data_IF_201875091481
#
_entry.id   IF_201875091481
#
_cell.length_a   1.000
_cell.length_b   1.000
_cell.length_c   1.000
_cell.angle_alpha   90.00
_cell.angle_beta   90.00
_cell.angle_gamma   90.00
#
_symmetry.space_group_name_H-M   'P 1'
#
loop_
_entity.id
_entity.type
_entity.pdbx_description
1 polymer ?
#
# COMPACT_ATOMS: atom_id res chain seq x y z
N UNK A 1 46.56 27.97 -11.59
CA UNK A 1 46.04 27.08 -10.93
C UNK A 1 45.32 27.88 -9.88
N UNK A 2 44.32 27.65 -10.34
CA UNK A 2 43.08 28.83 -9.45
C UNK A 2 42.19 27.92 -8.69
N UNK A 3 42.38 27.37 -7.27
CA UNK A 3 42.11 26.27 -6.47
C UNK A 3 40.94 27.18 -6.30
N UNK A 4 39.85 26.31 -6.48
CA UNK A 4 38.41 26.39 -6.73
C UNK A 4 38.26 26.16 -5.06
N UNK A 5 37.82 27.09 -3.77
CA UNK A 5 37.63 26.04 -2.65
C UNK A 5 36.30 25.93 -2.27
N UNK A 6 36.57 24.82 -1.70
CA UNK A 6 35.37 23.71 -1.50
C UNK A 6 34.24 24.14 -0.65
N UNK A 7 33.01 24.69 -0.81
CA UNK A 7 32.11 24.83 0.19
C UNK A 7 31.70 24.43 0.99
N UNK A 8 31.48 25.06 2.33
CA UNK A 8 31.60 24.24 3.46
C UNK A 8 30.29 23.10 2.95
N UNK A 9 29.81 21.97 3.69
CA UNK A 9 28.90 20.81 3.44
C UNK A 9 28.00 21.13 4.85
N UNK A 10 27.05 22.03 3.80
CA UNK A 10 25.83 22.25 5.44
C UNK A 10 25.17 21.17 5.86
N UNK A 11 25.62 20.43 6.57
CA UNK A 11 24.62 19.07 6.95
C UNK A 11 23.57 19.97 7.72
N UNK A 12 22.60 19.21 6.66
CA UNK A 12 21.38 19.34 7.30
C UNK A 12 20.82 18.58 8.58
N UNK A 13 19.93 19.41 9.38
CA UNK A 13 19.49 18.75 10.42
C UNK A 13 18.67 17.22 10.01
N UNK A 14 19.55 16.30 11.06
CA UNK A 14 18.64 14.89 10.97
C UNK A 14 17.01 15.33 10.41
N UNK A 15 16.25 14.66 9.93
CA UNK A 15 14.75 14.57 9.61
C UNK A 15 14.19 14.05 10.98
N UNK A 16 13.42 14.99 10.82
CA UNK A 16 12.42 14.78 12.66
C UNK A 16 11.91 13.69 12.35
N UNK A 17 11.95 12.20 13.13
CA UNK A 17 11.54 11.03 13.16
C UNK A 17 9.62 11.67 13.80
N UNK A 18 8.82 11.51 12.42
CA UNK A 18 7.26 12.54 12.55
C UNK A 18 6.02 11.40 13.29
N UNK A 19 6.73 10.06 13.09
CA UNK A 19 6.08 8.95 13.25
C UNK A 19 6.34 7.78 14.25
N UNK A 20 5.29 7.80 15.40
CA UNK A 20 5.93 6.41 16.74
C UNK A 20 6.27 5.18 16.09
N UNK A 21 6.79 4.38 16.57
CA UNK A 21 6.23 2.76 16.58
C UNK A 21 4.72 2.18 16.33
N UNK A 22 4.02 2.79 17.46
CA UNK A 22 2.25 2.17 17.39
C UNK A 22 1.82 2.89 16.36
N UNK A 23 2.06 4.32 15.64
CA UNK A 23 1.19 4.88 15.10
C UNK A 23 1.76 4.08 13.34
N UNK A 24 2.87 4.21 13.66
CA UNK A 24 3.48 3.33 11.83
C UNK A 24 2.91 2.04 12.06
N UNK A 25 2.91 1.07 13.34
CA UNK A 25 1.95 -0.51 13.48
C UNK A 25 0.92 -0.36 12.84
N UNK A 26 -0.16 0.68 13.56
CA UNK A 26 -1.40 1.23 13.23
C UNK A 26 -1.54 1.65 12.03
N UNK A 27 -1.05 1.98 11.14
CA UNK A 27 -0.60 2.51 9.68
C UNK A 27 -1.09 1.23 8.77
N UNK A 28 0.38 0.46 9.24
CA UNK A 28 0.58 -1.01 8.43
C UNK A 28 -0.64 -1.66 8.50
N UNK A 29 -1.06 -1.79 9.77
CA UNK A 29 -2.39 -2.81 10.02
C UNK A 29 -3.55 -2.41 8.97
N UNK A 30 -3.81 -1.17 9.36
CA UNK A 30 -4.64 -0.33 8.64
C UNK A 30 -5.05 -0.70 6.80
N UNK A 31 -3.59 -0.46 6.21
CA UNK A 31 -3.18 -1.16 4.91
C UNK A 31 -3.38 -2.42 5.03
N UNK A 32 -3.14 -3.10 5.71
CA UNK A 32 -3.10 -4.97 4.94
C UNK A 32 -4.66 -5.60 5.66
N UNK A 33 -5.27 -4.73 6.55
CA UNK A 33 -6.53 -5.51 6.51
C UNK A 33 -7.38 -4.76 5.32
N UNK A 34 -7.44 -4.94 4.16
CA UNK A 34 -8.68 -4.79 3.32
C UNK A 34 -10.06 -5.21 3.49
N UNK A 35 -10.67 -5.18 2.50
CA UNK A 35 -11.88 -6.12 1.92
C UNK A 35 -11.45 -6.79 1.29
N UNK A 36 -9.89 -7.31 0.55
CA UNK A 36 -10.30 -8.87 0.98
C UNK A 36 -10.48 -10.10 1.44
N UNK A 37 -10.51 -9.64 3.25
CA UNK A 37 -11.17 -10.55 3.70
C UNK A 37 -12.22 -10.95 3.69
N UNK A 38 -13.61 -10.05 3.33
CA UNK A 38 -14.52 -10.40 2.84
C UNK A 38 -15.03 -10.97 1.72
N UNK A 39 -14.31 -10.37 0.41
CA UNK A 39 -14.50 -10.65 -1.12
C UNK A 39 -13.65 -12.33 -1.91
N UNK A 40 -12.37 -12.10 -1.02
CA UNK A 40 -11.15 -13.14 -1.51
C UNK A 40 -11.66 -14.59 -0.52
N UNK A 41 -12.46 -14.67 0.69
CA UNK A 41 -12.81 -15.44 1.03
C UNK A 41 -14.08 -15.94 0.59
N UNK A 42 -14.95 -15.18 -0.08
CA UNK A 42 -16.22 -15.05 -1.07
C UNK A 42 -16.38 -16.23 -1.97
N UNK A 43 -15.06 -15.70 -2.63
CA UNK A 43 -14.40 -16.47 -3.86
C UNK A 43 -14.11 -17.97 -3.67
N UNK A 44 -12.93 -18.18 -2.54
CA UNK A 44 -12.65 -19.35 -1.96
C UNK A 44 -13.78 -20.00 -1.60
N UNK A 45 -14.91 -19.74 -0.74
CA UNK A 45 -15.80 -20.48 -0.88
C UNK A 45 -16.59 -20.69 -1.43
N UNK A 46 -16.66 -20.61 -2.81
CA UNK A 46 -17.15 -21.32 -3.81
C UNK A 46 -16.96 -22.86 -4.44
N UNK A 47 -15.43 -23.13 -4.42
CA UNK A 47 -14.98 -24.05 -4.52
C UNK A 47 -14.49 -24.92 -3.40
N UNK A 48 -14.24 -24.25 -2.53
CA UNK A 48 -13.60 -25.01 -0.99
C UNK A 48 -14.48 -24.67 0.02
N UNK A 49 -15.34 -26.00 -0.10
CA UNK A 49 -16.99 -25.87 0.70
C UNK A 49 -16.35 -26.82 2.39
N UNK A 50 -15.26 -27.23 2.57
CA UNK A 50 -14.06 -27.62 3.84
C UNK A 50 -13.80 -26.30 4.39
N UNK A 51 -13.91 -26.25 5.95
CA UNK A 51 -13.19 -25.51 6.65
C UNK A 51 -11.61 -25.70 6.83
N UNK A 52 -11.13 -26.84 7.01
CA UNK A 52 -10.04 -27.50 7.66
C UNK A 52 -8.94 -26.96 5.89
N UNK A 53 -9.11 -27.17 4.80
CA UNK A 53 -8.41 -26.81 3.46
C UNK A 53 -8.22 -25.17 3.28
N UNK A 54 -9.48 -24.44 3.66
CA UNK A 54 -9.80 -23.13 3.95
C UNK A 54 -8.63 -22.31 4.85
N UNK A 55 -8.75 -23.23 6.24
CA UNK A 55 -7.85 -22.82 7.50
C UNK A 55 -6.11 -22.61 7.10
N UNK A 56 -6.32 -23.79 6.46
CA UNK A 56 -4.93 -24.46 5.96
C UNK A 56 -4.11 -23.84 4.74
N UNK A 57 -4.96 -23.30 4.11
CA UNK A 57 -4.75 -22.31 2.72
C UNK A 57 -4.44 -20.70 3.27
N UNK A 58 -5.43 -20.06 4.47
CA UNK A 58 -4.90 -18.73 5.10
C UNK A 58 -3.22 -19.49 6.28
N UNK A 59 -3.17 -20.34 6.86
CA UNK A 59 -1.97 -20.38 7.15
C UNK A 59 -0.80 -20.33 6.53
N UNK A 60 -0.67 -21.26 5.30
CA UNK A 60 0.13 -20.70 4.77
C UNK A 60 0.70 -19.72 3.56
N UNK A 61 -0.51 -19.16 3.82
CA UNK A 61 -0.77 -17.60 3.44
C UNK A 61 0.33 -16.41 4.12
N UNK A 62 -0.40 -16.62 5.30
CA UNK A 62 -0.01 -15.93 6.47
C UNK A 62 1.60 -16.49 7.04
N UNK A 63 1.96 -17.37 6.64
CA UNK A 63 3.40 -17.58 7.02
C UNK A 63 4.07 -16.96 5.52
N UNK A 64 3.81 -17.33 4.50
CA UNK A 64 4.50 -16.19 3.53
C UNK A 64 4.89 -15.10 3.41
N UNK A 65 3.76 -14.57 4.01
CA UNK A 65 2.96 -13.19 4.30
C UNK A 65 4.26 -13.02 5.47
N UNK A 66 4.39 -13.32 6.55
CA UNK A 66 5.54 -13.09 7.31
C UNK A 66 6.94 -13.00 7.22
N UNK A 67 7.27 -14.38 6.27
CA UNK A 67 8.56 -14.14 5.67
C UNK A 67 9.08 -13.24 4.37
N UNK A 68 8.35 -12.67 4.05
CA UNK A 68 7.99 -11.48 3.30
C UNK A 68 7.95 -10.52 3.78
N UNK A 69 7.56 -10.17 4.82
CA UNK A 69 7.49 -8.99 6.15
C UNK A 69 9.25 -8.79 6.66
N UNK A 70 9.65 -10.14 6.88
CA UNK A 70 10.88 -10.09 7.51
C UNK A 70 11.70 -9.76 6.58
N UNK A 71 11.85 -10.48 5.37
CA UNK A 71 13.19 -9.85 4.35
C UNK A 71 12.89 -8.53 4.36
N UNK A 72 11.98 -7.32 4.35
CA UNK A 72 11.66 -6.17 3.92
C UNK A 72 11.93 -5.39 5.16
N UNK A 73 12.05 -6.17 6.25
CA UNK A 73 12.06 -5.43 7.87
C UNK A 73 14.05 -5.24 7.69
N UNK A 74 14.83 -6.66 7.08
CA UNK A 74 16.22 -6.45 6.84
C UNK A 74 16.98 -5.63 6.33
N UNK A 75 15.70 -5.97 4.80
CA UNK A 75 16.09 -4.75 3.97
C UNK A 75 16.00 -3.30 4.17
N UNK A 76 15.02 -2.73 4.71
CA UNK A 76 14.85 -1.77 4.77
C UNK A 76 16.08 -1.16 6.30
N UNK A 77 16.17 -2.03 6.94
CA UNK A 77 17.59 -1.98 8.00
C UNK A 77 18.64 -1.37 7.05
N UNK A 78 19.00 -2.54 6.46
CA UNK A 78 20.08 -2.03 5.68
C UNK A 78 20.05 -1.23 4.42
N UNK A 79 19.23 -0.40 4.12
CA UNK A 79 19.45 0.50 3.17
C UNK A 79 18.12 1.50 3.21
N UNK A 80 18.44 2.32 4.85
CA UNK A 80 17.45 3.37 5.51
C UNK A 80 17.06 4.67 4.82
N UNK A 81 16.96 4.60 3.48
CA UNK A 81 16.32 5.53 2.67
C UNK A 81 14.79 5.32 2.35
N UNK A 82 14.21 6.68 2.26
CA UNK A 82 12.62 7.01 1.84
C UNK A 82 13.18 6.59 0.40
N UNK A 83 11.94 5.51 0.07
CA UNK A 83 12.21 5.26 -1.77
C UNK A 83 11.51 3.66 -2.31
N UNK A 84 11.49 2.98 -1.01
CA UNK A 84 10.39 1.66 -1.22
C UNK A 84 11.51 0.90 -2.17
N UNK A 85 10.71 0.21 -2.94
CA UNK A 85 10.64 -0.54 -3.78
C UNK A 85 12.22 0.56 -5.03
N UNK A 86 11.75 1.07 -5.50
CA UNK A 86 12.57 2.13 -6.18
C UNK A 86 13.81 2.05 -5.13
N UNK A 87 14.00 2.15 -4.52
CA UNK A 87 15.34 2.63 -3.75
C UNK A 87 16.14 1.45 -3.58
N UNK A 88 15.22 -0.01 -3.34
CA UNK A 88 15.86 -1.42 -3.14
C UNK A 88 16.72 -1.44 -4.30
N UNK A 89 15.88 -1.92 -5.08
CA UNK A 89 16.38 -1.97 -7.29
C UNK A 89 17.30 -1.53 -7.37
N UNK A 90 17.10 -0.32 -7.24
CA UNK A 90 17.84 0.97 -7.50
C UNK A 90 19.75 0.72 -7.21
N UNK A 91 19.66 0.44 -6.17
CA UNK A 91 20.89 0.18 -5.13
C UNK A 91 21.54 -1.32 -5.09
N UNK A 92 20.83 -2.40 -5.38
CA UNK A 92 20.61 -3.72 -5.70
C UNK A 92 21.39 -4.34 -6.46
N UNK A 93 20.76 -3.77 -7.51
CA UNK A 93 20.32 -4.32 -8.80
C UNK A 93 21.16 -3.17 -10.26
N UNK A 94 20.08 -2.59 -10.36
CA UNK A 94 20.06 -1.61 -11.18
C UNK A 94 19.35 -0.23 -11.37
N UNK A 95 20.03 1.12 -11.53
CA UNK A 95 18.41 2.16 -11.36
C UNK A 95 18.21 2.59 -12.29
N UNK A 96 17.61 1.59 -13.64
CA UNK A 96 16.76 1.17 -14.68
C UNK A 96 15.98 0.69 -13.85
N UNK A 97 16.05 -1.03 -13.25
CA UNK A 97 15.13 -1.72 -12.69
C UNK A 97 14.29 -1.11 -11.13
N UNK A 98 15.05 -0.39 -10.65
CA UNK A 98 14.41 0.95 -9.74
C UNK A 98 13.34 1.90 -10.24
N UNK A 99 13.71 2.32 -11.20
CA UNK A 99 13.05 3.10 -12.44
C UNK A 99 11.76 2.64 -12.51
N UNK A 100 11.91 0.98 -13.67
CA UNK A 100 10.55 0.61 -13.71
C UNK A 100 9.76 -0.26 -12.18
N UNK A 101 10.00 -0.55 -11.44
CA UNK A 101 9.39 -0.35 -10.05
C UNK A 101 8.84 0.43 -9.44
N UNK A 102 9.35 1.43 -9.64
CA UNK A 102 8.76 3.06 -9.25
C UNK A 102 7.52 3.25 -9.97
N UNK A 103 7.78 2.91 -11.47
CA UNK A 103 6.47 3.21 -12.53
C UNK A 103 5.49 2.54 -12.60
N UNK A 104 5.95 0.90 -11.78
CA UNK A 104 4.76 -0.10 -11.97
C UNK A 104 4.20 0.38 -11.02
N UNK A 105 4.51 0.72 -9.33
CA UNK A 105 3.82 0.67 -8.16
C UNK A 105 3.27 2.65 -8.81
N UNK A 106 3.97 3.34 -9.40
CA UNK A 106 2.90 4.44 -9.32
C UNK A 106 1.93 4.05 -9.66
N UNK A 107 1.66 3.01 -11.18
CA UNK A 107 0.50 3.26 -12.43
C UNK A 107 -0.61 2.10 -12.09
N UNK A 108 -0.15 1.14 -11.66
CA UNK A 108 -0.75 -0.20 -11.65
C UNK A 108 -0.42 -0.85 -9.92
N UNK A 109 0.45 -0.66 -9.16
CA UNK A 109 0.49 -1.35 -8.08
C UNK A 109 -0.26 -0.53 -6.66
N UNK A 110 -0.80 1.16 -6.86
CA UNK A 110 -2.10 1.29 -6.18
C UNK A 110 -3.23 1.57 -6.51
N UNK A 111 -3.10 1.73 -7.71
CA UNK A 111 -4.42 1.74 -8.93
C UNK A 111 -5.39 0.68 -8.60
N UNK A 112 -4.68 -0.57 -9.00
CA UNK A 112 -5.68 -2.06 -9.18
C UNK A 112 -6.27 -2.55 -7.77
N UNK A 113 -5.68 -2.15 -6.37
CA UNK A 113 -6.08 -2.47 -5.40
C UNK A 113 -7.74 -1.34 -5.05
N UNK A 114 -7.16 0.21 -5.50
CA UNK A 114 -8.18 1.13 -5.68
C UNK A 114 -9.49 0.70 -5.90
N UNK A 115 -8.80 -0.03 -7.32
CA UNK A 115 -10.16 0.03 -8.22
C UNK A 115 -10.64 -1.53 -7.59
N UNK A 116 -10.08 -2.41 -7.34
CA UNK A 116 -10.84 -3.44 -6.17
C UNK A 116 -11.86 -3.45 -5.53
N UNK A 117 -11.20 -2.41 -4.29
CA UNK A 117 -12.11 -1.86 -3.27
C UNK A 117 -13.19 -1.09 -4.06
N UNK A 118 -13.16 0.04 -4.60
CA UNK A 118 -14.30 0.04 -5.23
C UNK A 118 -15.38 -0.72 -5.89
N UNK A 119 -14.89 -1.92 -6.84
CA UNK A 119 -15.55 -2.61 -7.21
C UNK A 119 -16.66 -3.32 -5.98
N UNK A 120 -15.63 -3.82 -4.50
CA UNK A 120 -16.16 -4.20 -4.18
C UNK A 120 -17.37 -3.88 -3.22
N UNK A 121 -17.03 -2.18 -2.71
CA UNK A 121 -17.59 -1.51 -2.58
C UNK A 121 -19.50 -1.29 -3.29
N UNK A 122 -19.02 -0.85 -4.72
CA UNK A 122 -20.46 -0.57 -5.41
C UNK A 122 -21.15 -2.04 -5.61
N UNK A 123 -20.55 -3.24 -5.76
CA UNK A 123 -21.27 -4.51 -5.16
C UNK A 123 -22.11 -4.90 -3.83
N UNK A 124 -21.19 -4.52 -3.35
CA UNK A 124 -21.71 -4.46 -1.33
C UNK A 124 -22.79 -3.41 -1.28
N UNK A 125 -22.81 -2.25 -2.38
CA UNK A 125 -23.77 -1.31 -1.69
C UNK A 125 -25.15 -1.95 -2.47
N UNK A 126 -24.90 -2.18 -3.95
CA UNK A 126 -26.09 -2.66 -4.57
C UNK A 126 -26.67 -3.92 -3.66
N UNK A 127 -26.07 -4.81 -3.66
CA UNK A 127 -26.72 -6.04 -2.37
C UNK A 127 -27.62 -5.60 -1.72
N UNK A 128 -27.45 -4.33 -0.95
CA UNK A 128 -27.91 -3.57 0.51
C UNK A 128 -29.00 -2.62 -0.52
N UNK A 129 -29.32 -1.80 -1.03
CA UNK A 129 -30.21 -1.09 -2.14
C UNK A 129 -30.93 -1.83 -2.83
N UNK A 130 -30.99 -2.68 -3.20
CA UNK A 130 -31.33 -3.35 -4.44
C UNK A 130 -31.90 -2.85 -5.98
N UNK A 131 -31.08 -1.43 -6.19
CA UNK A 131 -31.53 -0.73 -6.81
C UNK A 131 -29.99 0.42 -7.45
N UNK A 132 -30.00 0.66 -8.53
CA UNK A 132 -28.82 1.05 -9.16
C UNK A 132 -27.16 0.44 -9.44
N UNK A 133 -26.63 0.74 -10.43
CA UNK A 133 -25.39 -0.03 -11.16
C UNK A 133 -24.42 0.09 -10.15
N UNK A 134 -23.94 -0.84 -10.00
CA UNK A 134 -22.82 -1.42 -9.23
C UNK A 134 -21.58 -0.63 -9.54
N UNK A 135 -21.26 -0.14 -10.64
CA UNK A 135 -20.20 0.10 -11.70
C UNK A 135 -20.56 1.71 -11.52
N UNK A 136 -21.53 2.33 -11.55
CA UNK A 136 -21.71 3.78 -10.91
C UNK A 136 -21.55 4.02 -10.02
N UNK A 137 -21.97 2.97 -8.94
CA UNK A 137 -21.46 3.10 -7.43
C UNK A 137 -19.55 3.04 -7.33
N UNK A 138 -19.20 2.03 -7.44
CA UNK A 138 -17.49 1.88 -7.46
C UNK A 138 -17.19 3.25 -8.76
N UNK A 139 -17.49 3.95 -9.98
CA UNK A 139 -16.87 5.15 -10.08
C UNK A 139 -17.41 5.93 -9.24
N UNK A 140 -18.44 6.47 -8.58
CA UNK A 140 -18.85 7.37 -7.90
C UNK A 140 -18.18 7.50 -6.40
N UNK A 141 -17.67 6.32 -5.50
CA UNK A 141 -17.02 6.01 -4.68
C UNK A 141 -15.47 6.79 -5.29
N UNK A 142 -15.06 6.49 -6.04
CA UNK A 142 -13.70 6.73 -6.44
C UNK A 142 -13.73 8.20 -6.66
N UNK A 143 -14.57 8.40 -7.36
CA UNK A 143 -14.29 10.17 -8.02
C UNK A 143 -14.30 11.05 -6.45
N UNK A 144 -15.35 10.65 -5.76
CA UNK A 144 -15.77 11.48 -4.82
C UNK A 144 -14.22 11.37 -3.47
N UNK A 145 -13.60 9.79 -3.24
CA UNK A 145 -12.47 9.90 -2.68
C UNK A 145 -11.56 10.82 -3.04
N UNK A 146 -11.41 11.07 -4.90
CA UNK A 146 -10.10 11.53 -5.05
C UNK A 146 -10.43 13.17 -5.07
N UNK A 147 -11.83 13.79 -5.04
CA UNK A 147 -12.24 14.95 -5.04
C UNK A 147 -12.05 15.55 -3.70
N UNK A 148 -12.04 14.85 -2.35
CA UNK A 148 -12.12 14.68 -0.80
C UNK A 148 -10.53 14.75 -0.66
N UNK A 149 -9.64 14.15 -1.53
CA UNK A 149 -8.16 14.17 -1.27
C UNK A 149 -7.63 15.42 -1.95
N UNK A 150 -8.10 15.76 -3.35
CA UNK A 150 -7.86 17.09 -4.05
C UNK A 150 -7.70 18.60 -2.86
N UNK A 151 -9.38 18.53 -2.29
CA UNK A 151 -9.47 19.80 -1.47
C UNK A 151 -8.92 19.88 -0.34
N UNK A 152 -8.48 18.78 0.56
CA UNK A 152 -8.18 18.62 1.98
C UNK A 152 -6.91 17.64 1.93
N UNK A 153 -5.98 18.26 2.15
CA UNK A 153 -4.65 17.69 1.80
C UNK A 153 -4.11 17.67 3.68
N UNK A 154 -4.64 18.34 4.44
CA UNK A 154 -4.16 18.54 5.82
C UNK A 154 -5.26 17.67 6.66
N UNK A 155 -6.64 17.59 6.34
CA UNK A 155 -7.11 16.55 6.72
C UNK A 155 -6.85 15.03 6.60
N UNK A 156 -6.31 15.01 5.39
CA UNK A 156 -5.75 13.58 5.10
C UNK A 156 -5.11 13.14 5.75
N UNK A 157 -3.74 14.12 6.23
CA UNK A 157 -2.33 13.78 7.29
C UNK A 157 -3.33 13.58 8.62
N UNK A 158 -4.24 14.51 8.96
CA UNK A 158 -4.65 14.27 10.20
C UNK A 158 -5.55 13.14 10.56
N UNK A 159 -6.16 12.41 9.53
CA UNK A 159 -7.29 11.35 9.69
C UNK A 159 -6.29 10.00 9.84
N UNK A 160 -5.00 9.99 9.93
CA UNK A 160 -3.80 8.77 9.64
C UNK A 160 -2.74 8.71 10.76
N UNK A 161 -2.82 10.18 11.24
CA UNK A 161 -2.01 9.60 12.72
C UNK A 161 -3.15 10.01 14.11
#
# INVERSE_FOLDING_TARGET
MTAIAEAPSVKSPPPRRSVGFVTASSIVIANIIGTGIFTSLGFQLADIQSGFPLLMLWAVGGIAALCGALCYGELSAALPRSGGEYHFLSQIYHPSLGFMAGFVSATVGFAAPVALAAMAFGKYLHGVLEYGSPLLFSFGVVWLVTLFHLANLQVGSAFQN
#
